data_IF_324111384541
#
_entry.id   IF_324111384541
#
_cell.length_a   1.000
_cell.length_b   1.000
_cell.length_c   1.000
_cell.angle_alpha   90.00
_cell.angle_beta   90.00
_cell.angle_gamma   90.00
#
_symmetry.space_group_name_H-M   'P 1'
#
loop_
_entity.id
_entity.type
_entity.pdbx_description
1 polymer ?
#
# COMPACT_ATOMS: atom_id res chain seq x y z
N UNK A 1 24.42 -2.74 16.26
CA UNK A 1 23.20 -3.79 15.77
C UNK A 1 23.50 -4.03 14.60
N UNK A 2 22.92 -5.58 13.89
CA UNK A 2 23.71 -6.06 12.49
C UNK A 2 22.50 -4.98 11.47
N UNK A 3 21.55 -4.54 11.48
CA UNK A 3 20.72 -3.54 10.67
C UNK A 3 21.07 -2.49 10.35
N UNK A 4 22.40 -1.73 12.33
CA UNK A 4 22.44 -0.14 11.59
C UNK A 4 23.92 -0.21 11.55
N UNK A 5 24.66 -0.97 12.09
CA UNK A 5 26.09 -1.34 12.05
C UNK A 5 26.76 0.21 13.14
N UNK A 6 25.74 0.96 13.91
CA UNK A 6 25.90 2.00 15.16
C UNK A 6 25.78 3.32 14.28
N UNK A 7 25.28 3.37 13.30
CA UNK A 7 24.69 4.50 12.63
C UNK A 7 22.67 4.62 12.98
N UNK A 8 22.54 6.09 13.03
CA UNK A 8 21.17 6.35 13.42
C UNK A 8 20.80 7.86 12.33
N UNK A 9 19.83 7.81 11.85
CA UNK A 9 19.08 9.35 11.61
C UNK A 9 18.75 10.07 12.59
N UNK A 10 18.81 11.36 11.94
CA UNK A 10 18.18 12.43 12.53
C UNK A 10 17.52 12.10 13.78
N UNK A 11 16.29 11.55 13.04
CA UNK A 11 15.01 10.46 14.51
C UNK A 11 15.69 10.08 15.79
N UNK A 12 16.77 9.23 15.07
CA UNK A 12 17.48 8.18 16.24
C UNK A 12 18.00 9.06 17.07
N UNK A 13 18.93 10.08 16.61
CA UNK A 13 19.88 10.70 17.37
C UNK A 13 19.07 11.57 18.89
N UNK A 14 17.65 12.03 17.96
CA UNK A 14 17.32 12.80 19.40
C UNK A 14 16.14 11.94 19.85
N UNK A 15 16.19 10.91 19.67
CA UNK A 15 15.20 9.36 20.73
C UNK A 15 15.16 9.85 22.28
N UNK A 16 16.65 10.48 22.98
CA UNK A 16 16.24 10.52 24.23
C UNK A 16 15.56 11.66 24.55
N UNK A 17 14.80 12.85 23.66
CA UNK A 17 14.14 13.94 23.99
C UNK A 17 12.48 13.72 23.78
N UNK A 18 12.07 12.35 23.34
CA UNK A 18 10.47 12.35 22.69
C UNK A 18 9.43 11.79 24.05
N UNK A 19 10.57 11.74 25.37
CA UNK A 19 9.81 11.45 26.12
C UNK A 19 9.70 12.58 26.93
N UNK A 20 9.75 13.78 26.99
CA UNK A 20 10.15 15.17 27.60
C UNK A 20 9.52 16.48 26.91
N UNK A 21 8.37 15.93 26.26
CA UNK A 21 7.85 17.15 26.03
C UNK A 21 6.68 17.66 27.11
N UNK A 22 6.88 18.80 27.19
CA UNK A 22 6.45 20.00 28.70
C UNK A 22 4.89 19.15 28.87
N UNK A 23 3.91 18.94 27.60
CA UNK A 23 2.89 19.01 28.07
C UNK A 23 1.98 17.33 27.89
N UNK A 24 3.29 16.24 28.33
CA UNK A 24 2.97 15.02 28.23
C UNK A 24 1.79 15.29 29.74
N UNK A 25 1.06 13.72 29.25
CA UNK A 25 -0.21 13.81 29.67
C UNK A 25 -0.08 12.68 30.93
N UNK A 26 -0.62 13.34 32.26
CA UNK A 26 0.13 12.62 33.57
C UNK A 26 -1.39 12.35 34.20
N UNK A 27 -2.62 13.10 34.18
CA UNK A 27 -3.34 12.21 34.37
C UNK A 27 -4.42 12.18 33.52
N UNK A 28 -5.82 10.99 33.54
CA UNK A 28 -6.70 10.93 32.38
C UNK A 28 -7.79 12.05 32.61
N UNK A 29 -7.75 12.53 31.85
CA UNK A 29 -8.71 13.42 31.62
C UNK A 29 -10.22 13.27 30.78
N UNK A 30 -11.31 13.61 31.48
CA UNK A 30 -12.35 13.43 31.56
C UNK A 30 -13.42 14.47 30.69
N UNK A 31 -14.00 14.96 29.52
CA UNK A 31 -14.73 16.11 29.69
C UNK A 31 -16.24 15.90 30.65
N UNK A 32 -16.06 17.06 31.51
CA UNK A 32 -16.95 17.48 32.29
C UNK A 32 -17.77 18.53 32.27
N UNK A 33 -19.51 18.68 32.75
CA UNK A 33 -20.45 19.73 32.69
C UNK A 33 -19.63 20.58 34.27
N UNK A 34 -20.36 21.47 34.20
CA UNK A 34 -20.06 22.37 35.77
C UNK A 34 -20.38 21.60 37.16
N UNK A 35 -21.32 20.13 37.21
CA UNK A 35 -21.52 19.50 38.38
C UNK A 35 -20.64 18.26 38.06
N UNK A 36 -19.84 18.27 37.69
CA UNK A 36 -18.47 17.16 37.43
C UNK A 36 -18.88 16.04 36.57
N UNK A 37 -19.98 15.90 36.28
CA UNK A 37 -20.89 14.91 35.14
C UNK A 37 -19.86 14.89 34.04
N UNK A 38 -20.39 13.14 33.62
CA UNK A 38 -19.83 12.84 32.04
C UNK A 38 -21.16 13.84 30.78
N UNK A 39 -20.15 14.57 29.99
CA UNK A 39 -20.89 15.26 29.07
C UNK A 39 -19.89 15.46 28.03
N UNK A 40 -20.43 14.99 26.43
CA UNK A 40 -19.68 15.13 25.50
C UNK A 40 -19.43 16.41 25.33
N UNK A 41 -20.20 17.77 25.42
CA UNK A 41 -19.74 18.78 25.41
C UNK A 41 -18.85 19.94 26.33
N UNK A 42 -18.90 19.14 27.42
CA UNK A 42 -17.90 19.35 28.42
C UNK A 42 -16.25 19.51 28.33
N UNK A 43 -15.91 20.49 28.79
CA UNK A 43 -14.48 20.83 28.64
C UNK A 43 -13.52 19.67 29.34
N UNK A 44 -12.23 19.24 29.42
CA UNK A 44 -11.74 18.22 29.98
C UNK A 44 -11.08 18.79 31.43
N UNK A 45 -11.18 17.98 32.36
CA UNK A 45 -10.98 18.11 33.66
C UNK A 45 -10.49 16.88 34.24
N UNK A 46 -8.78 17.45 35.07
CA UNK A 46 -8.17 16.03 34.95
C UNK A 46 -9.41 14.87 36.34
N UNK A 47 -9.31 13.51 36.07
CA UNK A 47 -9.68 12.59 36.98
C UNK A 47 -9.08 11.74 37.26
N UNK A 48 -9.54 10.46 38.79
CA UNK A 48 -8.94 9.38 39.19
C UNK A 48 -8.80 8.24 37.79
N UNK A 49 -8.06 7.20 37.68
CA UNK A 49 -7.93 6.37 36.53
C UNK A 49 -9.34 5.49 37.39
N UNK A 50 -9.36 5.26 38.56
CA UNK A 50 -10.85 4.35 38.90
C UNK A 50 -12.16 5.34 38.34
N UNK A 51 -12.20 6.81 37.97
CA UNK A 51 -13.41 7.45 38.12
C UNK A 51 -13.17 7.51 36.29
N UNK A 52 -12.15 7.51 35.82
CA UNK A 52 -12.11 7.42 34.34
C UNK A 52 -12.24 5.57 33.54
N UNK A 53 -12.11 4.51 34.27
CA UNK A 53 -12.83 3.15 33.94
C UNK A 53 -13.93 3.20 34.19
N UNK A 54 -14.49 3.84 35.55
CA UNK A 54 -16.23 3.67 35.62
C UNK A 54 -16.83 4.07 34.64
N UNK A 55 -16.45 5.23 34.21
CA UNK A 55 -16.83 5.94 32.97
C UNK A 55 -17.29 5.12 31.57
N UNK A 56 -15.62 4.41 31.28
CA UNK A 56 -15.30 4.03 30.58
C UNK A 56 -16.41 2.40 30.12
N UNK A 57 -16.66 2.09 31.35
CA UNK A 57 -17.25 0.62 31.84
C UNK A 57 -18.99 1.09 31.33
N UNK A 58 -19.09 1.94 31.78
CA UNK A 58 -20.84 2.41 31.65
C UNK A 58 -20.96 2.41 30.33
N UNK A 59 -20.55 2.96 29.73
CA UNK A 59 -20.09 3.38 28.30
C UNK A 59 -20.54 2.26 27.87
N UNK A 60 -19.14 1.02 27.69
CA UNK A 60 -19.36 0.07 27.35
C UNK A 60 -20.31 -0.88 26.84
N UNK A 61 -20.93 -1.08 28.71
CA UNK A 61 -21.88 -2.18 29.12
C UNK A 61 -23.12 -1.61 28.17
N UNK A 62 -23.34 -0.34 27.98
CA UNK A 62 -24.36 0.28 26.97
C UNK A 62 -24.30 0.18 25.60
N UNK A 63 -23.04 0.18 25.36
CA UNK A 63 -22.89 -0.35 23.97
C UNK A 63 -22.89 -1.72 23.03
N UNK A 64 -22.55 -2.61 24.54
CA UNK A 64 -22.74 -3.90 24.61
C UNK A 64 -24.30 -4.44 24.33
N UNK A 65 -24.97 -3.58 25.38
CA UNK A 65 -26.37 -4.26 25.37
C UNK A 65 -27.38 -3.63 24.47
N UNK A 66 -27.00 -2.70 24.00
CA UNK A 66 -28.00 -1.65 22.84
C UNK A 66 -27.38 -2.14 21.58
N UNK A 67 -26.24 -2.72 21.07
CA UNK A 67 -25.77 -2.82 19.78
C UNK A 67 -25.18 -4.29 19.78
N UNK A 68 -25.06 -4.99 20.55
CA UNK A 68 -24.10 -5.95 20.65
C UNK A 68 -22.29 -5.75 20.72
N UNK A 69 -21.77 -7.15 20.39
CA UNK A 69 -20.28 -6.95 20.22
C UNK A 69 -19.48 -6.11 19.01
N UNK A 70 -20.05 -5.50 18.07
CA UNK A 70 -19.93 -4.54 17.62
C UNK A 70 -19.86 -3.05 17.45
N UNK A 71 -20.93 -3.09 19.07
CA UNK A 71 -20.56 -1.79 19.59
C UNK A 71 -19.75 -1.08 20.06
N UNK A 72 -18.67 -1.96 19.89
CA UNK A 72 -17.15 -1.26 20.85
C UNK A 72 -16.45 -1.66 20.03
N UNK A 73 -15.31 -0.70 19.76
CA UNK A 73 -14.20 -0.96 18.75
C UNK A 73 -13.12 -0.55 19.40
N UNK A 74 -11.76 -1.16 19.17
CA UNK A 74 -10.07 -0.97 18.62
C UNK A 74 -9.45 -0.62 17.82
N UNK A 75 -9.18 0.79 17.81
CA UNK A 75 -8.55 1.44 16.94
C UNK A 75 -6.69 0.88 17.63
N UNK A 76 -6.24 0.01 17.07
CA UNK A 76 -5.17 -0.27 17.25
C UNK A 76 -3.70 0.52 17.32
N UNK A 77 -2.27 0.08 17.37
CA UNK A 77 -1.02 0.39 16.30
C UNK A 77 -0.21 -0.34 15.81
N UNK A 78 0.81 -0.51 15.21
CA UNK A 78 2.16 -0.96 14.63
C UNK A 78 3.13 -0.89 15.38
N UNK A 79 2.74 0.29 16.30
CA UNK A 79 3.67 0.77 17.29
C UNK A 79 3.71 0.11 18.88
N UNK A 80 2.67 -0.58 19.02
CA UNK A 80 2.10 -1.80 20.47
C UNK A 80 3.44 -2.56 20.51
N UNK A 81 3.94 -2.59 21.65
CA UNK A 81 4.36 -4.18 22.11
C UNK A 81 3.99 -5.23 21.76
N UNK A 82 4.88 -6.38 21.31
CA UNK A 82 3.41 -7.43 20.86
C UNK A 82 2.60 -7.80 21.44
N UNK A 83 3.08 -7.89 23.04
CA UNK A 83 2.52 -8.38 24.39
C UNK A 83 0.93 -7.32 24.45
N UNK A 84 1.25 -6.08 24.13
CA UNK A 84 0.04 -5.09 24.01
C UNK A 84 -0.61 -5.71 23.15
N UNK A 85 -0.48 -5.75 21.53
CA UNK A 85 -0.87 -5.89 20.47
C UNK A 85 -1.95 -7.71 20.63
N UNK A 86 -1.28 -8.30 21.38
CA UNK A 86 -1.35 -9.94 21.67
C UNK A 86 -2.67 -9.40 22.61
N UNK A 87 -2.49 -8.75 23.89
CA UNK A 87 -3.78 -8.84 25.10
C UNK A 87 -5.12 -7.78 24.66
N UNK A 88 -4.93 -6.76 23.41
CA UNK A 88 -6.07 -6.45 22.81
C UNK A 88 -6.68 -7.06 21.88
N UNK A 89 -5.71 -7.91 21.13
CA UNK A 89 -6.72 -8.77 20.23
C UNK A 89 -7.22 -10.37 21.22
N UNK A 90 -6.88 -10.42 22.24
CA UNK A 90 -7.69 -11.42 22.97
C UNK A 90 -8.61 -10.74 23.97
N UNK A 91 -8.99 -9.57 24.09
CA UNK A 91 -9.62 -8.83 25.03
C UNK A 91 -11.06 -8.68 23.71
N UNK A 92 -10.63 -8.07 22.45
CA UNK A 92 -11.75 -7.93 21.50
C UNK A 92 -11.99 -9.00 21.14
N UNK A 93 -11.44 -10.25 20.55
CA UNK A 93 -12.11 -11.23 19.77
C UNK A 93 -12.20 -12.32 20.64
N UNK A 94 -11.91 -12.53 22.11
CA UNK A 94 -12.52 -14.02 22.86
C UNK A 94 -13.36 -13.42 23.93
N UNK A 95 -12.70 -12.20 24.23
CA UNK A 95 -13.19 -11.04 26.02
C UNK A 95 -14.86 -10.46 24.93
N UNK A 96 -14.23 -9.74 24.40
CA UNK A 96 -15.98 -8.64 23.84
C UNK A 96 -16.67 -9.65 22.43
N UNK A 97 -15.74 -10.51 22.27
CA UNK A 97 -16.40 -11.66 20.72
C UNK A 97 -16.77 -10.49 19.36
N UNK A 98 -15.92 -9.47 19.57
CA UNK A 98 -15.96 -8.87 18.29
C UNK A 98 -14.36 -8.74 17.66
N UNK A 99 -14.91 -8.79 16.22
CA UNK A 99 -13.69 -8.38 15.33
C UNK A 99 -13.36 -6.98 14.74
N UNK A 100 -14.11 -5.92 15.99
CA UNK A 100 -14.15 -4.40 15.48
C UNK A 100 -12.75 -4.16 16.21
N UNK A 101 -11.53 -4.86 15.83
CA UNK A 101 -10.46 -4.22 15.89
C UNK A 101 -9.56 -4.16 14.87
N UNK A 102 -9.07 -2.53 14.09
CA UNK A 102 -8.13 -2.68 13.38
C UNK A 102 -6.95 -1.62 13.43
N UNK A 103 -5.54 -2.05 13.03
CA UNK A 103 -4.79 -0.89 13.85
C UNK A 103 -4.49 0.26 12.22
N UNK A 104 -3.68 1.04 12.60
CA UNK A 104 -3.58 2.01 11.80
C UNK A 104 -2.34 1.45 10.76
N UNK A 105 -1.87 0.20 11.35
CA UNK A 105 -1.29 -0.78 9.58
C UNK A 105 -2.03 -0.38 8.59
N UNK A 106 -2.93 -0.71 9.13
CA UNK A 106 -4.62 -0.90 7.53
C UNK A 106 -3.89 0.01 6.76
N UNK A 107 -3.67 1.50 6.79
CA UNK A 107 -2.94 2.58 6.26
C UNK A 107 -1.72 2.25 5.64
N UNK A 108 -0.84 0.80 5.85
CA UNK A 108 0.25 1.30 5.63
C UNK A 108 0.34 -0.07 5.07
N UNK A 109 0.80 -1.11 5.77
CA UNK A 109 1.02 -2.40 4.99
C UNK A 109 -0.45 -3.16 4.52
N UNK A 110 -1.52 -3.35 4.64
CA UNK A 110 -2.36 -4.18 4.27
C UNK A 110 -2.60 -4.61 3.15
N UNK A 111 -1.97 -3.66 1.86
CA UNK A 111 -1.88 -3.95 0.27
C UNK A 111 -1.06 -4.87 0.11
N UNK A 112 0.44 -5.22 1.09
CA UNK A 112 1.29 -5.73 0.81
C UNK A 112 0.93 -6.95 1.35
N UNK A 113 0.69 -7.27 2.31
CA UNK A 113 0.55 -8.49 3.30
C UNK A 113 -0.46 -9.18 2.67
N UNK A 114 -1.41 -8.57 1.81
CA UNK A 114 -2.74 -8.92 0.75
C UNK A 114 -2.08 -9.49 -0.50
N UNK A 115 -1.09 -9.05 -1.26
CA UNK A 115 -0.29 -9.36 -1.79
C UNK A 115 0.58 -10.71 -1.91
N UNK A 116 1.21 -10.55 -0.17
CA UNK A 116 2.17 -11.81 -0.21
C UNK A 116 1.00 -12.81 -0.05
N UNK A 117 0.04 -13.01 0.87
CA UNK A 117 -0.80 -13.98 0.71
C UNK A 117 -1.41 -14.60 -0.86
N UNK A 118 -1.55 -13.91 -1.27
CA UNK A 118 -2.03 -13.77 -2.95
C UNK A 118 -1.00 -14.74 -3.92
N UNK A 119 0.26 -14.42 -3.96
CA UNK A 119 1.33 -15.08 -4.56
C UNK A 119 2.03 -15.93 -3.77
N UNK A 120 2.34 -15.97 -2.29
CA UNK A 120 3.09 -17.02 -1.73
C UNK A 120 2.25 -17.89 -0.60
N UNK A 121 1.42 -17.46 -0.14
CA UNK A 121 -0.07 -17.67 0.75
C UNK A 121 0.34 -17.49 2.31
N UNK A 122 1.82 -16.74 2.14
CA UNK A 122 2.60 -16.17 3.93
C UNK A 122 2.74 -14.85 3.69
N UNK A 123 2.34 -14.16 5.14
CA UNK A 123 2.93 -12.91 4.93
C UNK A 123 4.24 -12.59 5.12
N UNK A 124 5.30 -11.36 5.11
CA UNK A 124 6.16 -11.24 5.38
C UNK A 124 7.34 -11.06 4.01
N UNK A 125 8.47 -10.35 3.96
CA UNK A 125 9.42 -10.59 2.67
C UNK A 125 10.53 -12.06 3.35
N UNK A 126 10.50 -12.84 1.71
CA UNK A 126 11.22 -13.86 1.70
C UNK A 126 12.97 -13.55 1.85
N UNK A 127 12.85 -12.27 1.79
CA UNK A 127 14.82 -11.56 1.67
C UNK A 127 14.81 -11.35 3.20
N UNK A 128 16.46 -10.28 3.21
CA UNK A 128 16.70 -9.75 4.07
C UNK A 128 17.77 -8.47 4.32
N UNK A 129 17.89 -7.71 5.29
CA UNK A 129 18.57 -6.80 4.61
C UNK A 129 19.70 -7.02 4.26
N UNK A 130 20.78 -7.82 4.16
CA UNK A 130 22.43 -8.58 3.73
C UNK A 130 21.87 -8.51 2.23
N UNK A 131 20.45 -8.44 1.45
CA UNK A 131 20.47 -8.22 0.38
C UNK A 131 21.33 -7.16 -0.67
N UNK A 132 21.00 -6.24 0.66
CA UNK A 132 21.89 -4.84 -0.28
C UNK A 132 23.33 -4.90 -0.41
N UNK A 133 24.27 -5.77 0.07
CA UNK A 133 25.53 -5.98 0.41
C UNK A 133 25.31 -7.06 -0.74
N UNK A 134 24.64 -7.64 -1.36
CA UNK A 134 24.55 -9.11 -2.26
C UNK A 134 24.29 -8.31 -4.01
N UNK A 135 23.70 -7.57 -3.96
CA UNK A 135 22.45 -7.23 -4.89
C UNK A 135 23.81 -5.98 -6.17
N UNK A 136 23.33 -6.50 -7.41
CA UNK A 136 24.26 -5.47 -8.37
C UNK A 136 23.03 -4.71 -8.72
N UNK A 137 21.82 -4.45 -8.54
CA UNK A 137 20.74 -3.93 -9.12
C UNK A 137 19.89 -3.52 -7.83
N UNK A 138 19.83 -2.55 -7.65
CA UNK A 138 18.19 -2.08 -6.41
C UNK A 138 17.69 -1.43 -7.08
N UNK A 139 16.30 -1.54 -7.13
CA UNK A 139 14.80 -0.65 -8.29
C UNK A 139 14.34 -0.27 -6.89
N UNK A 140 14.13 1.30 -6.86
CA UNK A 140 13.22 1.74 -5.77
C UNK A 140 11.70 2.13 -6.30
N UNK A 141 10.87 1.58 -6.42
CA UNK A 141 9.35 1.56 -6.55
C UNK A 141 8.64 2.76 -5.78
N UNK A 142 8.79 3.72 -5.92
CA UNK A 142 8.39 4.73 -5.62
C UNK A 142 8.70 5.03 -4.30
N UNK A 143 9.75 4.36 -3.25
CA UNK A 143 10.46 4.49 -2.13
C UNK A 143 11.02 5.30 -1.97
N UNK A 144 10.59 6.31 -0.90
CA UNK A 144 12.07 7.89 -0.74
C UNK A 144 12.91 7.08 0.72
N UNK A 145 13.88 6.15 0.16
CA UNK A 145 14.92 5.51 1.05
C UNK A 145 15.12 6.43 2.15
N UNK A 146 16.12 7.47 1.11
CA UNK A 146 16.59 8.54 1.90
C UNK A 146 16.49 9.01 2.87
N UNK A 147 14.41 9.27 3.22
CA UNK A 147 14.19 9.76 4.55
C UNK A 147 13.70 9.19 5.05
N UNK A 148 13.05 8.33 4.45
CA UNK A 148 11.92 7.67 5.57
C UNK A 148 12.41 6.17 5.62
N UNK A 149 13.68 5.45 4.98
CA UNK A 149 14.53 4.20 5.22
C UNK A 149 15.97 4.60 5.55
N UNK A 150 16.15 5.62 6.29
CA UNK A 150 17.73 6.55 5.90
C UNK A 150 18.95 5.51 6.26
N UNK A 151 18.62 4.59 6.99
CA UNK A 151 19.99 3.57 7.29
C UNK A 151 19.70 2.45 6.42
N UNK A 152 18.71 2.06 6.18
CA UNK A 152 18.78 0.90 4.53
C UNK A 152 19.08 1.93 3.38
N UNK A 153 19.20 3.38 2.88
CA UNK A 153 19.70 3.94 2.44
C UNK A 153 21.28 4.25 2.50
N UNK A 154 21.31 4.43 3.73
CA UNK A 154 23.19 4.46 4.14
C UNK A 154 23.63 3.32 3.51
N UNK A 155 23.25 1.71 3.31
CA UNK A 155 23.41 0.81 3.22
C UNK A 155 23.65 0.57 1.17
N UNK A 156 22.91 0.88 0.73
CA UNK A 156 22.03 1.35 -0.61
C UNK A 156 23.87 2.04 -1.29
N UNK A 157 23.56 2.75 -0.36
CA UNK A 157 24.92 4.30 -1.01
C UNK A 157 26.63 3.81 -0.67
N UNK A 158 26.43 2.67 0.56
CA UNK A 158 27.86 1.86 0.71
C UNK A 158 27.85 0.87 -0.39
N UNK A 159 26.94 0.32 -0.81
CA UNK A 159 26.65 -0.73 -1.86
C UNK A 159 27.37 -0.44 -3.54
N UNK A 160 26.47 1.01 -3.64
CA UNK A 160 27.20 1.58 -4.97
C UNK A 160 28.07 2.00 -4.48
N UNK A 161 28.20 3.07 -4.20
CA UNK A 161 29.62 3.64 -3.97
C UNK A 161 30.77 3.17 -3.94
N UNK A 162 31.02 2.14 -3.69
CA UNK A 162 31.51 0.83 -3.23
C UNK A 162 32.09 0.02 -4.73
N UNK A 163 30.96 -0.18 -5.66
CA UNK A 163 31.51 -0.67 -6.92
C UNK A 163 30.25 0.07 -7.77
N UNK A 164 30.51 1.14 -8.42
CA UNK A 164 29.92 2.34 -8.84
C UNK A 164 29.81 1.32 -10.26
N UNK A 165 30.34 1.17 -10.80
CA UNK A 165 30.43 0.39 -12.37
C UNK A 165 29.60 -0.58 -12.51
N UNK A 166 29.74 -1.73 -11.59
CA UNK A 166 28.88 -2.85 -11.28
C UNK A 166 27.65 -2.60 -11.12
N UNK A 167 26.70 -1.91 -9.31
CA UNK A 167 25.76 -1.77 -9.11
C UNK A 167 25.38 -0.72 -9.39
N UNK A 168 23.77 -0.38 -10.31
CA UNK A 168 22.92 0.59 -10.26
C UNK A 168 22.10 0.30 -9.42
N UNK A 169 21.50 1.62 -9.56
CA UNK A 169 20.37 2.35 -8.63
C UNK A 169 18.94 2.48 -9.26
N UNK A 170 17.97 2.27 -9.78
CA UNK A 170 16.99 3.16 -10.04
C UNK A 170 15.81 3.30 -9.47
N UNK A 171 15.40 4.50 -9.59
CA UNK A 171 14.24 5.22 -8.52
C UNK A 171 12.76 5.61 -9.81
N UNK A 172 11.99 4.92 -9.51
CA UNK A 172 10.30 5.26 -10.60
C UNK A 172 9.70 5.49 -9.48
N UNK A 173 9.46 6.83 -9.45
CA UNK A 173 8.34 7.99 -8.51
C UNK A 173 7.72 9.03 -9.17
N UNK A 174 6.77 9.42 -8.20
CA UNK A 174 6.12 10.46 -9.15
C UNK A 174 6.67 11.84 -9.02
N UNK A 175 7.31 11.91 -8.21
CA UNK A 175 7.98 13.35 -8.31
C UNK A 175 9.68 13.17 -7.53
N UNK A 176 10.40 14.48 -8.27
CA UNK A 176 11.51 14.02 -7.60
C UNK A 176 12.05 14.01 -6.31
N UNK A 177 13.26 13.21 -5.28
CA UNK A 177 13.26 13.70 -3.93
C UNK A 177 14.47 13.40 -3.97
N UNK A 178 15.60 13.17 -2.44
CA UNK A 178 16.41 12.74 -2.08
C UNK A 178 17.29 11.59 -2.78
N UNK A 179 16.64 10.89 -2.64
CA UNK A 179 16.85 8.70 -2.89
C UNK A 179 17.28 9.58 -4.31
N UNK A 180 16.68 10.33 -5.25
CA UNK A 180 16.90 10.87 -7.04
C UNK A 180 18.68 11.14 -7.06
N UNK A 181 19.13 11.35 -5.89
CA UNK A 181 20.62 12.12 -5.65
C UNK A 181 21.70 10.95 -6.29
N UNK A 182 20.88 9.47 -5.51
CA UNK A 182 22.24 8.61 -6.06
C UNK A 182 22.22 7.96 -7.13
N UNK A 183 20.84 7.46 -7.64
CA UNK A 183 20.56 6.45 -8.96
C UNK A 183 21.33 6.82 -10.31
N UNK A 184 21.55 5.67 -10.76
CA UNK A 184 21.96 5.91 -11.92
C UNK A 184 20.85 6.43 -13.29
N UNK A 185 19.45 6.16 -12.76
CA UNK A 185 18.88 7.04 -13.86
C UNK A 185 17.26 6.78 -12.70
N UNK A 186 16.53 8.10 -12.85
CA UNK A 186 15.12 7.85 -12.22
C UNK A 186 13.88 8.47 -13.51
N UNK A 187 12.99 7.79 -13.22
CA UNK A 187 11.54 7.47 -13.92
C UNK A 187 10.47 8.27 -13.18
N UNK A 188 10.38 9.66 -13.69
CA UNK A 188 8.75 10.11 -13.16
C UNK A 188 7.67 9.90 -13.84
N UNK A 189 7.48 9.25 -13.18
CA UNK A 189 5.98 8.86 -13.66
C UNK A 189 4.42 9.64 -13.07
N UNK A 190 3.34 8.98 -14.26
CA UNK A 190 1.98 9.78 -13.56
C UNK A 190 1.63 8.63 -12.66
N UNK A 191 1.03 9.90 -11.61
CA UNK A 191 0.21 8.50 -10.44
C UNK A 191 -0.70 7.43 -10.88
N UNK A 192 -0.32 6.03 -10.33
CA UNK A 192 -1.27 4.86 -10.53
C UNK A 192 -0.99 4.30 -12.35
N UNK A 193 -0.05 4.99 -13.01
CA UNK A 193 0.66 4.24 -14.24
C UNK A 193 1.66 3.21 -14.03
N UNK A 194 1.99 3.42 -12.78
CA UNK A 194 3.31 2.30 -12.47
C UNK A 194 2.70 0.60 -12.57
N UNK A 195 1.28 0.33 -12.57
CA UNK A 195 0.68 -0.92 -13.26
C UNK A 195 1.12 -1.05 -14.77
N UNK A 196 1.26 -0.30 -15.39
CA UNK A 196 1.54 0.18 -17.03
C UNK A 196 2.81 -0.75 -17.10
N UNK A 197 3.84 0.09 -16.66
CA UNK A 197 5.44 -0.10 -16.21
C UNK A 197 5.64 -1.63 -16.44
N UNK A 198 5.03 -2.28 -14.59
CA UNK A 198 5.20 -3.10 -14.27
C UNK A 198 4.94 -4.42 -15.48
N UNK A 199 3.41 -4.05 -16.22
CA UNK A 199 3.36 -4.87 -17.37
C UNK A 199 3.93 -4.83 -18.88
N UNK A 200 4.29 -3.57 -18.39
CA UNK A 200 5.63 -3.48 -19.81
C UNK A 200 6.94 -4.19 -19.80
N UNK A 201 7.25 -4.76 -18.29
CA UNK A 201 8.69 -5.18 -17.90
C UNK A 201 8.05 -6.98 -18.57
N UNK A 202 7.42 -6.98 -17.66
CA UNK A 202 6.77 -8.65 -18.23
C UNK A 202 6.50 -9.00 -19.24
N UNK A 203 6.18 -8.06 -20.45
CA UNK A 203 6.13 -8.19 -22.33
C UNK A 203 7.49 -7.94 -22.81
N UNK A 204 8.38 -7.44 -21.98
CA UNK A 204 9.60 -7.60 -22.42
C UNK A 204 10.39 -8.40 -21.86
N UNK A 205 10.33 -9.16 -20.73
CA UNK A 205 10.90 -10.35 -20.40
C UNK A 205 10.20 -11.65 -21.08
N UNK A 206 8.76 -11.62 -21.80
CA UNK A 206 7.93 -12.64 -22.40
C UNK A 206 8.51 -12.94 -23.78
N UNK A 207 8.74 -11.31 -24.14
CA UNK A 207 8.14 -11.37 -26.15
C UNK A 207 9.72 -11.02 -26.57
N UNK A 208 11.18 -11.25 -25.56
CA UNK A 208 12.44 -11.37 -25.61
C UNK A 208 12.73 -13.05 -25.28
N UNK A 209 12.03 -13.59 -24.72
CA UNK A 209 12.73 -15.34 -24.60
C UNK A 209 12.01 -16.05 -25.78
N UNK A 210 12.32 -17.25 -25.99
CA UNK A 210 11.90 -17.50 -27.24
C UNK A 210 10.89 -18.68 -26.98
N UNK A 211 10.57 -18.99 -25.99
CA UNK A 211 8.77 -19.25 -25.79
C UNK A 211 8.51 -18.24 -26.32
N UNK A 212 8.40 -17.20 -25.79
CA UNK A 212 7.03 -15.98 -26.01
C UNK A 212 7.57 -15.34 -27.57
N UNK A 213 8.17 -15.37 -27.91
CA UNK A 213 8.53 -15.46 -29.91
C UNK A 213 9.83 -14.75 -29.64
N UNK A 214 10.32 -14.27 -29.28
CA UNK A 214 11.76 -13.52 -29.29
C UNK A 214 13.09 -14.43 -29.84
N UNK A 215 14.17 -13.88 -29.14
CA UNK A 215 15.55 -15.39 -29.89
C UNK A 215 16.38 -15.11 -28.80
N UNK A 216 15.76 -14.68 -27.11
CA UNK A 216 17.05 -14.91 -25.97
C UNK A 216 15.98 -16.38 -25.34
N UNK A 217 17.29 -16.32 -24.02
CA UNK A 217 17.09 -18.00 -23.00
C UNK A 217 17.08 -16.63 -21.47
N UNK A 218 16.24 -15.99 -22.03
CA UNK A 218 15.79 -15.41 -19.94
C UNK A 218 14.60 -15.24 -18.98
N UNK A 219 14.15 -16.24 -19.39
CA UNK A 219 12.90 -16.75 -18.34
C UNK A 219 13.71 -18.24 -18.11
N UNK A 220 14.03 -18.31 -16.64
CA UNK A 220 14.73 -19.74 -15.76
C UNK A 220 13.27 -20.79 -16.19
N UNK A 221 12.63 -21.24 -17.28
CA UNK A 221 11.59 -22.13 -17.52
C UNK A 221 11.64 -23.17 -16.29
N UNK A 222 12.75 -23.97 -15.86
CA UNK A 222 12.57 -25.07 -15.23
C UNK A 222 12.16 -24.67 -13.48
N UNK A 223 12.32 -23.68 -13.08
CA UNK A 223 12.04 -22.58 -12.30
C UNK A 223 10.26 -22.81 -12.67
N UNK A 224 9.81 -21.75 -13.49
CA UNK A 224 8.72 -21.54 -13.66
C UNK A 224 7.76 -22.79 -13.41
N UNK A 225 8.27 -24.15 -14.45
CA UNK A 225 7.62 -25.25 -14.33
C UNK A 225 7.40 -26.04 -12.84
N UNK A 226 8.02 -25.44 -12.15
CA UNK A 226 8.51 -26.94 -10.72
C UNK A 226 7.66 -25.32 -9.95
N UNK A 227 8.10 -24.40 -10.00
CA UNK A 227 7.78 -23.16 -8.91
C UNK A 227 6.49 -21.96 -9.14
N UNK A 228 5.97 -22.29 -10.26
CA UNK A 228 5.13 -21.06 -10.68
C UNK A 228 3.67 -21.89 -11.58
N UNK A 229 2.52 -21.03 -10.94
CA UNK A 229 1.74 -20.86 -11.48
C UNK A 229 1.04 -19.76 -11.90
N UNK A 230 0.21 -19.77 -12.94
CA UNK A 230 -0.26 -18.37 -13.97
C UNK A 230 -1.90 -18.37 -13.35
N UNK A 231 -2.07 -16.87 -12.77
CA UNK A 231 -3.92 -16.53 -12.21
C UNK A 231 -4.17 -15.11 -12.86
N UNK A 232 -5.22 -15.36 -13.43
CA UNK A 232 -5.98 -13.79 -13.81
C UNK A 232 -6.96 -13.71 -12.36
N UNK A 233 -7.15 -12.23 -12.30
CA UNK A 233 -8.01 -11.72 -11.28
C UNK A 233 -9.22 -10.76 -11.97
N UNK A 234 -10.44 -10.28 -11.04
CA UNK A 234 -11.29 -9.86 -12.13
C UNK A 234 -10.96 -8.33 -12.13
N UNK A 235 -11.78 -7.65 -13.03
CA UNK A 235 -10.95 -6.23 -13.20
C UNK A 235 -12.23 -5.56 -12.42
N UNK A 236 -12.40 -3.90 -12.67
CA UNK A 236 -13.56 -3.63 -12.07
C UNK A 236 -14.20 -3.82 -11.06
N UNK A 237 -13.07 -3.71 -10.10
CA UNK A 237 -13.64 -4.18 -8.47
C UNK A 237 -13.61 -3.14 -7.41
N UNK A 238 -13.82 -1.76 -8.10
CA UNK A 238 -14.55 -0.67 -7.72
C UNK A 238 -12.89 0.51 -7.01
N UNK A 239 -13.37 1.18 -5.57
CA UNK A 239 -12.66 2.12 -5.07
C UNK A 239 -12.41 2.25 -3.35
N UNK A 240 -13.15 0.94 -2.94
CA UNK A 240 -13.22 0.50 -1.69
C UNK A 240 -14.06 1.98 -0.95
N UNK A 241 -15.44 2.68 -1.57
CA UNK A 241 -15.93 3.70 -1.18
C UNK A 241 -17.60 2.96 -1.08
N UNK A 242 -18.12 3.73 -0.25
CA UNK A 242 -20.25 3.27 0.57
C UNK A 242 -20.27 2.72 -0.98
N UNK A 243 -21.01 1.87 -1.08
CA UNK A 243 -22.29 1.69 -2.19
C UNK A 243 -23.64 2.13 -2.34
N UNK A 244 -23.99 2.21 -3.10
CA UNK A 244 -25.62 2.67 -2.84
C UNK A 244 -26.66 2.03 -1.89
N UNK A 245 -26.36 0.64 -2.20
CA UNK A 245 -27.26 -0.30 -1.23
C UNK A 245 -26.94 -0.39 0.19
N UNK A 246 -26.06 0.30 1.02
CA UNK A 246 -25.28 -0.03 1.96
C UNK A 246 -26.24 0.75 3.07
N UNK A 247 -26.42 0.55 4.23
CA UNK A 247 -26.94 0.87 5.55
C UNK A 247 -26.69 2.20 5.40
N UNK A 248 -24.94 2.50 5.14
CA UNK A 248 -24.10 3.15 5.77
C UNK A 248 -24.42 4.90 4.90
N UNK A 249 -25.16 4.66 4.02
CA UNK A 249 -25.60 5.59 2.93
C UNK A 249 -26.61 6.33 3.61
N UNK A 250 -27.22 7.25 3.91
CA UNK A 250 -27.91 7.89 4.17
C UNK A 250 -28.60 9.14 3.26
N UNK A 251 -29.68 9.65 3.07
CA UNK A 251 -29.83 10.49 2.34
C UNK A 251 -29.93 11.84 3.05
N UNK A 252 -29.32 13.26 2.54
CA UNK A 252 -29.34 14.38 3.19
C UNK A 252 -27.77 14.31 4.23
N UNK A 253 -27.20 13.34 4.32
CA UNK A 253 -25.66 13.27 4.89
C UNK A 253 -24.49 13.24 4.00
N UNK A 254 -24.37 13.29 3.03
CA UNK A 254 -23.74 13.76 1.94
C UNK A 254 -23.73 14.94 1.19
N UNK A 255 -22.47 15.84 0.60
CA UNK A 255 -22.64 16.42 -0.39
C UNK A 255 -22.88 16.13 -1.57
N UNK A 256 -23.15 16.83 -2.71
CA UNK A 256 -22.73 16.55 -3.95
C UNK A 256 -21.60 15.92 -4.23
N UNK A 257 -20.48 16.57 -4.16
CA UNK A 257 -19.45 16.21 -4.73
C UNK A 257 -18.78 14.13 -3.66
N UNK A 258 -19.44 14.18 -2.25
CA UNK A 258 -19.47 12.90 -2.10
C UNK A 258 -19.91 11.31 -2.95
N UNK A 259 -21.60 12.30 -3.46
CA UNK A 259 -22.29 11.75 -4.08
C UNK A 259 -21.65 11.16 -5.71
N UNK A 260 -20.70 11.91 -5.84
CA UNK A 260 -19.98 11.84 -7.39
C UNK A 260 -18.97 10.52 -7.04
N UNK A 261 -18.26 10.82 -5.98
CA UNK A 261 -17.38 9.73 -5.54
C UNK A 261 -18.29 8.49 -5.57
N UNK A 262 -19.20 8.26 -4.62
CA UNK A 262 -20.11 6.93 -4.41
C UNK A 262 -20.83 6.76 -5.62
N UNK A 263 -20.77 7.66 -6.65
CA UNK A 263 -21.59 7.13 -8.44
C UNK A 263 -20.10 6.62 -8.87
N UNK A 264 -19.07 7.03 -8.97
CA UNK A 264 -18.14 5.82 -9.46
C UNK A 264 -17.43 4.74 -8.67
N UNK A 265 -17.74 4.66 -7.73
CA UNK A 265 -17.74 3.20 -6.81
C UNK A 265 -18.97 2.06 -7.24
N UNK A 266 -19.78 2.92 -8.20
CA UNK A 266 -20.88 1.68 -8.85
C UNK A 266 -20.78 1.71 -10.26
N UNK A 267 -20.24 2.66 -11.01
CA UNK A 267 -19.88 2.72 -12.52
C UNK A 267 -18.86 3.83 -12.82
N UNK A 268 -18.22 3.61 -13.46
CA UNK A 268 -17.16 4.64 -14.61
C UNK A 268 -17.19 4.38 -16.41
N UNK A 269 -16.83 5.22 -16.78
CA UNK A 269 -17.09 5.31 -18.31
C UNK A 269 -15.79 5.27 -18.26
N UNK A 270 -15.02 3.88 -19.32
CA UNK A 270 -13.38 3.50 -19.76
C UNK A 270 -12.83 4.38 -20.43
N UNK A 271 -11.42 5.16 -20.04
CA UNK A 271 -11.20 6.31 -20.17
C UNK A 271 -10.08 6.04 -21.57
N UNK A 272 -9.51 7.10 -22.52
CA UNK A 272 -8.68 6.54 -23.50
C UNK A 272 -7.63 6.37 -23.22
N UNK A 273 -7.56 6.07 -21.95
CA UNK A 273 -5.77 6.04 -21.26
C UNK A 273 -5.74 4.58 -20.50
N UNK A 274 -6.94 4.30 -20.15
CA UNK A 274 -6.98 2.55 -19.73
C UNK A 274 -7.56 1.97 -20.58
N UNK A 275 -8.47 2.12 -22.10
CA UNK A 275 -9.15 1.40 -23.01
C UNK A 275 -8.21 0.26 -23.50
N UNK A 276 -6.55 0.57 -23.61
CA UNK A 276 -5.90 -0.14 -24.35
C UNK A 276 -5.63 -1.27 -23.39
N UNK A 277 -5.28 -1.26 -22.10
CA UNK A 277 -4.92 -2.11 -21.20
C UNK A 277 -6.53 -2.82 -20.52
N UNK A 278 -7.34 -2.13 -20.75
CA UNK A 278 -8.42 -2.95 -20.88
C UNK A 278 -9.56 -4.18 -22.35
N UNK A 279 -8.90 -3.26 -23.25
CA UNK A 279 -9.20 -4.55 -24.37
C UNK A 279 -9.54 -5.88 -24.39
N UNK A 280 -8.38 -6.71 -23.67
CA UNK A 280 -8.02 -8.08 -23.47
C UNK A 280 -9.40 -8.62 -22.65
N UNK A 281 -10.00 -7.73 -21.72
CA UNK A 281 -10.56 -8.13 -20.75
C UNK A 281 -12.62 -8.04 -21.52
N UNK A 282 -12.87 -7.70 -22.86
CA UNK A 282 -13.54 -6.66 -23.78
C UNK A 282 -14.07 -5.23 -23.58
N UNK A 283 -13.66 -4.26 -22.89
CA UNK A 283 -13.80 -3.15 -22.72
C UNK A 283 -13.52 -2.07 -23.85
N UNK A 284 -14.11 -1.37 -24.35
CA UNK A 284 -13.40 -0.11 -25.30
C UNK A 284 -13.51 1.15 -24.99
N UNK A 285 -12.90 2.15 -25.14
CA UNK A 285 -13.07 3.72 -24.65
C UNK A 285 -14.50 4.29 -24.48
N UNK A 286 -15.14 4.67 -23.53
CA UNK A 286 -16.47 5.23 -23.92
C UNK A 286 -17.28 4.26 -22.78
N UNK A 287 -17.07 3.06 -22.90
CA UNK A 287 -17.97 2.06 -22.48
C UNK A 287 -18.20 2.41 -21.09
N UNK A 288 -19.21 1.81 -20.56
CA UNK A 288 -19.75 2.01 -19.34
C UNK A 288 -19.32 0.42 -18.40
N UNK A 289 -18.11 0.42 -17.25
CA UNK A 289 -17.99 -0.22 -16.71
C UNK A 289 -18.30 -0.34 -15.35
N UNK A 290 -19.58 -1.47 -14.75
CA UNK A 290 -19.78 -1.38 -13.83
C UNK A 290 -19.07 -1.95 -12.51
N UNK A 291 -19.10 -1.29 -11.81
CA UNK A 291 -17.74 -2.02 -10.56
C UNK A 291 -18.63 -2.79 -9.52
N UNK A 292 -18.13 -3.96 -9.52
CA UNK A 292 -18.48 -5.00 -8.33
C UNK A 292 -17.71 -4.66 -7.01
N UNK A 293 -17.85 -5.19 -6.16
CA UNK A 293 -17.57 -5.45 -4.60
C UNK A 293 -15.90 -6.04 -5.00
N UNK A 294 -14.98 -5.39 -4.19
CA UNK A 294 -13.80 -5.51 -3.97
C UNK A 294 -13.64 -7.24 -3.41
N UNK A 295 -12.88 -8.32 -4.51
CA UNK A 295 -12.70 -9.47 -3.80
C UNK A 295 -11.06 -9.51 -4.18
N UNK A 296 -11.00 -10.84 -3.75
CA UNK A 296 -9.38 -11.47 -3.71
C UNK A 296 -9.45 -12.67 -5.03
N UNK A 297 -10.87 -12.94 -5.30
CA UNK A 297 -10.96 -13.90 -6.44
C UNK A 297 -10.08 -14.07 -7.35
N UNK A 298 -9.42 -15.50 -7.70
CA UNK A 298 -8.73 -14.92 -8.95
C UNK A 298 -8.86 -16.96 -9.56
N UNK A 299 -8.50 -17.11 -10.71
CA UNK A 299 -8.14 -18.27 -11.46
C UNK A 299 -7.05 -18.71 -11.87
N UNK A 300 -7.03 -19.98 -11.91
CA UNK A 300 -5.49 -20.41 -12.79
C UNK A 300 -5.51 -20.33 -14.70
N UNK A 301 -4.55 -19.60 -15.21
CA UNK A 301 -4.78 -19.29 -16.55
C UNK A 301 -3.14 -20.18 -17.03
N UNK A 302 -3.48 -20.44 -18.50
CA UNK A 302 -1.94 -20.55 -19.12
C UNK A 302 -1.05 -20.12 -18.96
N UNK A 303 0.28 -20.20 -19.19
CA UNK A 303 1.59 -19.33 -20.16
C UNK A 303 0.90 -18.63 -20.98
N UNK A 304 0.31 -18.72 -22.43
CA UNK A 304 -0.17 -18.72 -23.41
C UNK A 304 -1.59 -17.49 -22.84
N UNK A 305 -2.48 -17.80 -22.22
CA UNK A 305 -3.53 -16.18 -21.58
C UNK A 305 -2.60 -15.10 -21.04
N UNK A 306 -2.00 -15.76 -20.06
CA UNK A 306 -0.67 -14.62 -19.25
C UNK A 306 -0.36 -13.70 -20.41
N UNK A 307 0.33 -14.61 -21.35
CA UNK A 307 1.73 -13.45 -22.58
C UNK A 307 0.16 -13.17 -23.53
N UNK A 308 -1.02 -13.75 -23.90
CA UNK A 308 -1.63 -12.47 -24.36
C UNK A 308 -2.03 -11.41 -23.92
N UNK A 309 -2.61 -11.22 -22.51
CA UNK A 309 -2.49 -10.30 -21.32
C UNK A 309 -1.75 -9.17 -21.53
N UNK A 310 -0.39 -9.46 -21.91
CA UNK A 310 0.41 -8.44 -22.16
C UNK A 310 0.56 -7.81 -23.58
N UNK A 311 -0.28 -8.03 -24.17
CA UNK A 311 -0.07 -7.25 -25.83
C UNK A 311 -0.11 -6.09 -25.51
N UNK A 312 -1.08 -5.13 -24.97
CA UNK A 312 -1.28 -4.26 -24.92
C UNK A 312 -0.86 -3.70 -24.77
N UNK A 313 0.69 -3.63 -23.75
CA UNK A 313 1.16 -2.79 -22.66
C UNK A 313 2.44 -2.64 -23.65
N UNK A 314 2.96 -2.06 -25.15
CA UNK A 314 3.55 -1.71 -25.50
C UNK A 314 4.65 -0.39 -25.15
N UNK A 315 5.83 -0.44 -25.56
CA UNK A 315 6.36 0.71 -25.05
C UNK A 315 5.68 2.22 -25.37
N UNK A 316 4.96 2.70 -26.77
CA UNK A 316 4.64 3.56 -27.27
C UNK A 316 3.22 3.75 -26.30
N UNK A 317 2.43 3.04 -26.31
CA UNK A 317 1.30 3.04 -24.77
C UNK A 317 1.47 3.15 -23.56
N UNK A 318 2.26 2.34 -23.09
CA UNK A 318 2.79 2.45 -21.63
C UNK A 318 3.92 3.88 -21.83
N UNK A 319 4.88 4.58 -22.76
CA UNK A 319 5.27 6.01 -22.62
C UNK A 319 4.10 7.18 -22.84
N UNK A 320 3.26 7.15 -23.42
CA UNK A 320 2.39 7.79 -23.73
C UNK A 320 1.36 8.22 -22.17
N UNK A 321 1.13 7.20 -21.74
CA UNK A 321 0.19 6.68 -20.59
C UNK A 321 0.97 7.37 -19.17
N UNK A 322 2.60 6.51 -18.95
CA UNK A 322 3.17 6.49 -18.32
C UNK A 322 3.84 8.10 -17.72
N UNK A 323 4.20 8.73 -18.75
CA UNK A 323 5.00 9.87 -18.68
C UNK A 323 4.16 10.96 -17.85
N UNK A 324 5.23 11.26 -16.53
CA UNK A 324 5.01 11.74 -15.41
C UNK A 324 5.89 13.75 -15.72
N UNK A 325 6.69 13.61 -16.08
CA UNK A 325 7.64 14.68 -15.76
C UNK A 325 6.95 15.49 -17.14
N UNK A 326 6.31 16.54 -17.21
CA UNK A 326 6.33 17.44 -18.28
C UNK A 326 7.64 17.74 -18.86
N UNK A 327 8.29 18.39 -18.35
CA UNK A 327 9.68 18.81 -19.55
C UNK A 327 10.59 17.70 -20.08
N UNK A 328 10.43 16.35 -19.40
CA UNK A 328 10.89 14.95 -20.33
C UNK A 328 9.97 15.05 -21.57
N UNK A 329 11.21 14.78 -22.55
CA UNK A 329 10.32 14.59 -24.18
C UNK A 329 10.00 13.00 -23.65
N UNK A 330 9.00 12.74 -24.49
CA UNK A 330 8.39 11.12 -24.44
C UNK A 330 9.22 9.89 -25.51
N UNK A 331 10.25 10.37 -26.28
CA UNK A 331 11.40 9.91 -26.62
C UNK A 331 12.78 9.40 -25.73
N UNK A 332 13.01 10.78 -24.79
CA UNK A 332 13.77 10.12 -23.02
C UNK A 332 13.47 9.73 -22.44
N UNK A 333 11.52 10.01 -22.31
CA UNK A 333 11.16 8.72 -21.13
C UNK A 333 10.84 7.14 -21.66
N UNK A 334 10.94 6.81 -23.12
CA UNK A 334 10.98 5.69 -23.60
C UNK A 334 12.31 5.55 -23.79
N UNK A 335 13.51 6.13 -23.88
CA UNK A 335 14.40 5.21 -23.38
C UNK A 335 14.69 4.91 -21.92
N UNK A 336 14.52 5.42 -21.64
CA UNK A 336 14.57 5.16 -19.67
C UNK A 336 13.62 3.71 -19.75
N UNK A 337 12.81 3.78 -20.06
CA UNK A 337 11.84 2.40 -20.00
C UNK A 337 12.18 1.03 -20.35
N UNK A 338 13.30 1.21 -21.79
CA UNK A 338 14.23 0.10 -22.45
C UNK A 338 15.44 -0.23 -21.62
N UNK A 339 16.01 1.01 -20.89
CA UNK A 339 17.18 0.35 -20.24
C UNK A 339 17.00 -0.36 -18.87
#
# INVERSE_FOLDING_TARGET
APVNRGLNCIKGYFNAKIMYGADRLTKPLLRVNEKGEFDKKGKFKPVSWKRAFDEMEKHIKKALKESGPEGVAVFGSGQYTIMEGYAALKMMKAGFRSNAIDPNARHCMASAVVGFYQTFGIDEPSGCYDDIELTDTIVSWGSNMAEMHPILWSRVTDRKLSDPDRVKVINIQTYTHRSCDLSDFNIIFRPQTDMLIWNYIAREIVTRDKRGGGTEDIIDWDFIKKHIVFAAGPVNIGYGMRREDEKSLKEGKYSDKEMEIIKKEMAKKVSPLEAPALEPYGYKEGDVMKNRGGTLAHWMISFDEYKKSLEPYTLDYVAKVAKGDPDESIESFKKKLKM
#
